data_IF_226315825787
#
_entry.id   IF_226315825787
#
_cell.length_a   1.000
_cell.length_b   1.000
_cell.length_c   1.000
_cell.angle_alpha   90.00
_cell.angle_beta   90.00
_cell.angle_gamma   90.00
#
_symmetry.space_group_name_H-M   'P 1'
#
loop_
_entity.id
_entity.type
_entity.pdbx_description
1 polymer ?
#
# COMPACT_ATOMS: atom_id res chain seq x y z
N UNK A 1 -26.58 15.08 -9.67
CA UNK A 1 -25.26 14.14 -9.86
C UNK A 1 -25.64 13.62 -8.53
N UNK A 2 -25.34 12.17 -8.30
CA UNK A 2 -25.56 11.11 -7.10
C UNK A 2 -23.75 12.06 -6.58
N UNK A 3 -23.66 12.46 -5.11
CA UNK A 3 -22.59 12.47 -4.59
C UNK A 3 -21.85 11.17 -3.89
N UNK A 4 -22.48 10.36 -4.26
CA UNK A 4 -21.99 8.84 -3.24
C UNK A 4 -21.18 8.26 -4.05
N UNK A 5 -20.29 8.06 -3.35
CA UNK A 5 -18.73 7.05 -3.67
C UNK A 5 -19.53 5.85 -3.96
N UNK A 6 -19.23 5.10 -5.54
CA UNK A 6 -19.42 4.20 -5.70
C UNK A 6 -19.30 2.52 -5.78
N UNK A 7 -19.96 1.54 -5.27
CA UNK A 7 -19.24 0.79 -4.66
C UNK A 7 -19.44 -0.46 -5.74
N UNK A 8 -18.50 -1.31 -6.32
CA UNK A 8 -18.48 -2.43 -7.43
C UNK A 8 -17.83 -3.42 -6.87
N UNK A 9 -18.72 -4.18 -7.14
CA UNK A 9 -18.76 -5.71 -6.72
C UNK A 9 -18.23 -6.71 -8.27
N UNK A 10 -17.11 -6.94 -8.05
CA UNK A 10 -16.48 -7.98 -9.08
C UNK A 10 -16.51 -9.43 -8.94
N UNK A 11 -17.64 -9.75 -8.55
CA UNK A 11 -17.91 -11.14 -7.63
C UNK A 11 -18.16 -11.81 -9.12
N UNK A 12 -18.94 -11.38 -9.82
CA UNK A 12 -19.53 -12.04 -11.31
C UNK A 12 -18.42 -12.13 -12.22
N UNK A 13 -17.39 -11.13 -11.69
CA UNK A 13 -16.13 -10.95 -12.76
C UNK A 13 -15.03 -12.00 -12.60
N UNK A 14 -15.19 -12.14 -11.03
CA UNK A 14 -14.47 -13.04 -10.51
C UNK A 14 -14.45 -14.46 -11.05
N UNK A 15 -16.13 -14.84 -10.10
CA UNK A 15 -16.47 -16.27 -11.03
C UNK A 15 -16.58 -16.30 -12.60
N UNK A 16 -16.05 -15.42 -13.58
CA UNK A 16 -15.87 -15.75 -15.22
C UNK A 16 -17.34 -15.91 -15.71
N UNK A 17 -18.25 -15.30 -15.32
CA UNK A 17 -19.56 -15.71 -15.23
C UNK A 17 -19.91 -14.25 -17.08
N UNK A 18 -19.80 -15.12 -18.16
CA UNK A 18 -20.42 -14.60 -19.39
C UNK A 18 -20.72 -13.07 -19.29
N UNK A 19 -20.20 -12.18 -19.67
CA UNK A 19 -20.74 -10.81 -19.96
C UNK A 19 -20.29 -10.02 -18.75
N UNK A 20 -20.06 -10.64 -17.75
CA UNK A 20 -18.85 -10.12 -16.75
C UNK A 20 -18.10 -9.42 -16.43
N UNK A 21 -17.02 -9.25 -17.21
CA UNK A 21 -15.75 -8.46 -17.53
C UNK A 21 -16.21 -7.11 -18.36
N UNK A 22 -17.10 -6.97 -19.26
CA UNK A 22 -17.73 -6.00 -19.97
C UNK A 22 -18.73 -4.92 -18.92
N UNK A 23 -19.58 -5.46 -18.14
CA UNK A 23 -20.36 -5.11 -17.09
C UNK A 23 -19.45 -4.45 -16.33
N UNK A 24 -18.45 -5.09 -15.67
CA UNK A 24 -17.53 -4.24 -14.90
C UNK A 24 -16.57 -3.46 -14.98
N UNK A 25 -16.14 -3.59 -16.47
CA UNK A 25 -15.16 -2.75 -17.04
C UNK A 25 -16.44 -1.02 -17.47
N UNK A 26 -17.69 -1.12 -17.36
CA UNK A 26 -18.06 -0.04 -17.55
C UNK A 26 -18.86 0.32 -16.47
N UNK A 27 -18.94 0.21 -15.36
CA UNK A 27 -18.88 0.56 -13.74
C UNK A 27 -17.68 1.21 -13.40
N UNK A 28 -16.46 0.37 -13.81
CA UNK A 28 -15.03 0.95 -13.10
C UNK A 28 -14.88 2.55 -14.36
N UNK A 29 -15.30 2.30 -15.26
CA UNK A 29 -15.40 3.61 -16.69
C UNK A 29 -15.75 4.86 -16.33
N UNK A 30 -16.88 4.32 -15.44
CA UNK A 30 -18.12 5.34 -15.45
C UNK A 30 -17.72 6.28 -14.10
N UNK A 31 -17.47 4.93 -12.92
CA UNK A 31 -16.63 5.88 -12.05
C UNK A 31 -15.07 6.84 -11.52
N UNK A 32 -14.47 6.26 -12.56
CA UNK A 32 -13.14 7.08 -12.84
C UNK A 32 -13.68 8.19 -13.56
N UNK A 33 -14.50 8.00 -15.12
CA UNK A 33 -14.44 8.96 -15.42
C UNK A 33 -15.61 10.37 -14.91
N UNK A 34 -16.24 10.15 -14.28
CA UNK A 34 -17.23 11.19 -13.50
C UNK A 34 -16.66 11.32 -11.97
N UNK A 35 -16.54 10.61 -11.34
CA UNK A 35 -15.99 10.74 -9.45
C UNK A 35 -14.67 10.89 -9.40
N UNK A 36 -13.86 9.71 -10.20
CA UNK A 36 -12.08 9.61 -9.96
C UNK A 36 -11.75 8.73 -9.06
N UNK A 37 -13.06 8.16 -8.71
CA UNK A 37 -12.83 7.10 -7.27
C UNK A 37 -14.06 6.26 -6.83
N UNK A 38 -14.10 4.74 -6.35
CA UNK A 38 -14.90 4.07 -6.40
C UNK A 38 -14.06 3.27 -4.79
N UNK A 39 -15.31 2.45 -4.12
CA UNK A 39 -15.16 1.48 -3.59
C UNK A 39 -15.11 0.12 -4.22
N UNK A 40 -14.03 -1.03 -4.06
CA UNK A 40 -14.51 -2.49 -4.72
C UNK A 40 -14.95 -3.55 -3.57
N UNK A 41 -15.82 -4.66 -4.04
CA UNK A 41 -16.13 -5.14 -3.49
C UNK A 41 -16.07 -6.49 -4.08
N UNK A 42 -16.05 -7.73 -3.51
CA UNK A 42 -16.44 -9.85 -4.45
C UNK A 42 -15.09 -9.93 -5.18
N UNK A 43 -14.02 -9.37 -4.41
CA UNK A 43 -12.30 -9.70 -5.20
C UNK A 43 -11.75 -10.57 -4.35
N UNK A 44 -12.84 -11.76 -3.74
CA UNK A 44 -12.51 -13.31 -3.01
C UNK A 44 -11.23 -12.75 -2.02
N UNK A 45 -10.46 -11.38 -1.55
CA UNK A 45 -9.26 -11.39 -0.64
C UNK A 45 -9.92 -12.03 0.54
N UNK A 46 -9.47 -12.91 1.37
CA UNK A 46 -9.87 -13.46 2.70
C UNK A 46 -10.37 -12.32 3.82
N UNK A 47 -11.14 -12.11 4.46
CA UNK A 47 -11.63 -11.06 5.47
C UNK A 47 -9.91 -11.40 6.92
N UNK A 48 -9.87 -12.61 6.83
CA UNK A 48 -8.89 -12.81 7.79
C UNK A 48 -7.11 -12.53 7.39
N UNK A 49 -6.90 -12.79 6.15
CA UNK A 49 -5.63 -12.24 6.04
C UNK A 49 -5.59 -10.29 5.74
N UNK A 50 -6.48 -9.65 5.39
CA UNK A 50 -7.28 -8.01 5.48
C UNK A 50 -7.07 -8.07 7.22
N UNK A 51 -7.76 -8.67 8.49
CA UNK A 51 -7.22 -8.65 9.77
C UNK A 51 -5.78 -8.65 10.14
N UNK A 52 -5.53 -9.59 9.36
CA UNK A 52 -4.14 -9.74 10.09
C UNK A 52 -2.96 -8.68 9.52
N UNK A 53 -3.10 -8.45 8.47
CA UNK A 53 -2.20 -7.39 7.65
C UNK A 53 -2.84 -6.33 8.82
N UNK A 54 -3.57 -5.81 9.37
CA UNK A 54 -4.17 -4.44 9.91
C UNK A 54 -3.01 -4.67 11.54
N UNK A 55 -3.17 -5.58 12.17
CA UNK A 55 -3.08 -6.44 13.26
C UNK A 55 -1.20 -6.47 13.22
N UNK A 56 -0.19 -7.17 12.45
CA UNK A 56 1.15 -6.87 11.97
C UNK A 56 1.12 -5.63 11.68
N UNK A 57 0.64 -4.79 11.09
CA UNK A 57 1.40 -3.14 10.83
C UNK A 57 0.92 -2.80 12.57
N UNK A 58 0.17 -2.82 13.22
CA UNK A 58 0.10 -2.70 14.71
C UNK A 58 1.05 -2.78 15.03
N UNK A 59 1.73 -4.15 14.90
CA UNK A 59 2.72 -4.63 16.22
C UNK A 59 3.92 -4.03 15.03
N UNK A 60 4.10 -3.72 13.94
CA UNK A 60 5.29 -2.83 13.62
C UNK A 60 5.53 -1.21 14.19
N UNK A 61 4.31 -1.29 13.47
CA UNK A 61 4.36 0.50 14.35
C UNK A 61 4.61 0.79 16.17
N UNK A 62 4.41 -0.38 16.85
CA UNK A 62 4.73 -0.32 18.01
C UNK A 62 5.72 -0.39 18.34
N UNK A 63 6.73 -1.20 17.82
CA UNK A 63 8.24 -1.12 18.23
C UNK A 63 8.79 -0.07 18.55
N UNK A 64 9.62 0.33 19.92
CA UNK A 64 10.88 1.13 19.46
C UNK A 64 11.17 2.02 18.64
N UNK A 65 11.28 3.62 18.44
CA UNK A 65 11.77 4.23 17.09
C UNK A 65 12.77 3.67 16.82
N UNK A 66 14.44 3.38 17.55
CA UNK A 66 15.24 2.53 16.85
C UNK A 66 15.64 1.71 16.24
N UNK A 67 14.21 0.64 16.60
CA UNK A 67 13.62 -0.39 15.70
C UNK A 67 13.39 -0.50 14.38
N UNK A 68 12.16 0.93 14.53
CA UNK A 68 11.40 1.12 13.31
C UNK A 68 12.69 1.82 12.23
N UNK A 69 13.37 2.86 12.99
CA UNK A 69 14.37 3.26 12.12
C UNK A 69 16.33 2.32 11.69
N UNK A 70 16.29 1.40 12.36
CA UNK A 70 17.28 0.16 11.30
C UNK A 70 16.50 -0.15 10.65
N UNK A 71 14.71 -0.38 10.13
CA UNK A 71 14.29 -0.74 8.42
C UNK A 71 14.51 0.31 8.39
N UNK A 72 14.88 1.70 8.00
CA UNK A 72 14.91 3.20 7.00
C UNK A 72 14.59 2.88 5.29
N UNK A 73 13.50 3.67 5.30
CA UNK A 73 13.87 3.36 3.48
C UNK A 73 14.90 3.71 3.23
N UNK A 74 15.36 2.38 1.96
CA UNK A 74 16.85 2.26 1.53
C UNK A 74 16.53 2.95 -0.07
N UNK A 75 17.59 3.15 -0.86
CA UNK A 75 17.35 3.77 -2.30
C UNK A 75 16.54 2.72 -3.44
N UNK A 76 15.87 1.53 -3.01
CA UNK A 76 15.00 1.15 -3.97
C UNK A 76 13.58 1.57 -2.66
N UNK A 77 13.51 2.06 -1.95
CA UNK A 77 12.29 2.79 -1.51
C UNK A 77 11.44 1.95 -0.46
N UNK A 78 12.35 0.78 0.21
CA UNK A 78 11.97 -0.22 0.58
C UNK A 78 11.48 -0.06 2.70
N UNK A 79 10.88 -0.34 3.45
CA UNK A 79 11.07 -0.35 4.65
C UNK A 79 10.77 1.14 5.23
N UNK A 80 11.19 1.13 6.32
CA UNK A 80 10.43 2.13 7.19
C UNK A 80 10.27 3.92 7.08
N UNK A 81 9.32 4.48 7.04
CA UNK A 81 9.22 5.92 6.80
C UNK A 81 8.86 6.91 8.07
N UNK A 82 9.14 7.64 8.09
CA UNK A 82 8.63 8.19 9.69
C UNK A 82 7.76 9.51 9.05
N UNK A 83 7.19 9.66 10.39
CA UNK A 83 6.22 10.98 9.85
C UNK A 83 6.92 12.06 9.50
N UNK A 84 5.93 12.83 8.67
CA UNK A 84 6.86 14.62 8.35
C UNK A 84 7.73 14.21 7.16
N UNK A 85 8.05 12.94 6.73
CA UNK A 85 8.59 12.64 5.42
C UNK A 85 8.10 12.90 3.89
N UNK A 86 6.78 12.53 3.90
CA UNK A 86 6.26 12.84 2.37
C UNK A 86 5.92 14.32 2.82
N UNK A 87 6.32 14.94 1.87
CA UNK A 87 5.54 16.64 1.59
C UNK A 87 5.07 16.80 0.62
N UNK A 88 3.98 17.03 0.38
CA UNK A 88 3.40 17.52 -1.11
C UNK A 88 3.44 19.21 -1.21
N UNK A 89 3.86 19.75 -1.67
CA UNK A 89 4.66 21.32 -1.87
C UNK A 89 3.97 21.94 -3.01
N UNK A 90 3.35 21.47 -3.79
CA UNK A 90 2.79 21.28 -5.20
C UNK A 90 1.35 21.80 -5.14
N UNK A 91 0.40 21.39 -4.03
CA UNK A 91 -1.14 21.31 -4.12
C UNK A 91 -1.49 22.68 -3.29
N UNK A 92 -2.87 22.88 -4.55
CA UNK A 92 -2.72 24.39 -4.50
C UNK A 92 -4.14 24.37 -3.03
N UNK A 93 -4.25 22.92 -2.46
CA UNK A 93 -5.37 23.00 -1.57
C UNK A 93 -4.64 22.79 -0.41
N UNK A 94 -3.31 22.72 0.08
CA UNK A 94 -2.48 22.11 1.03
C UNK A 94 -1.98 24.14 1.73
N UNK A 95 -1.76 24.24 2.81
CA UNK A 95 -0.69 25.41 3.01
C UNK A 95 0.89 24.71 2.84
N UNK A 96 1.50 25.74 1.78
CA UNK A 96 2.56 25.29 1.77
C UNK A 96 3.76 26.05 2.18
N UNK A 97 3.74 26.15 3.14
CA UNK A 97 4.40 27.09 4.17
C UNK A 97 5.10 26.36 5.03
N UNK A 98 6.53 25.89 4.79
CA UNK A 98 7.46 25.41 5.80
C UNK A 98 7.65 25.18 7.19
N UNK A 99 6.79 26.92 7.59
CA UNK A 99 7.01 26.73 8.90
C UNK A 99 5.17 26.21 9.98
N UNK A 100 4.14 25.72 9.07
CA UNK A 100 2.95 25.31 9.60
C UNK A 100 2.98 23.87 8.79
N UNK A 101 3.60 23.62 7.98
CA UNK A 101 3.15 22.28 7.01
C UNK A 101 4.45 21.77 6.99
N UNK A 102 4.41 20.24 7.99
CA UNK A 102 5.49 19.45 8.10
C UNK A 102 5.01 18.35 7.52
N UNK A 103 4.57 18.27 7.19
CA UNK A 103 4.43 16.86 5.80
C UNK A 103 3.27 15.35 6.27
N UNK A 104 3.16 14.79 5.87
CA UNK A 104 2.05 14.22 6.74
C UNK A 104 2.22 13.32 7.30
N UNK A 105 1.42 13.72 8.34
CA UNK A 105 1.82 12.60 9.72
C UNK A 105 1.80 11.35 10.37
N UNK A 106 0.96 10.73 8.83
CA UNK A 106 1.26 9.37 8.97
C UNK A 106 3.12 8.87 8.47
N UNK A 107 3.52 7.84 9.56
CA UNK A 107 4.29 6.54 9.25
C UNK A 107 3.92 5.67 8.73
N UNK A 108 4.87 4.82 7.38
CA UNK A 108 4.56 3.66 6.92
C UNK A 108 5.50 2.87 6.64
N UNK A 109 5.18 1.45 6.43
CA UNK A 109 6.63 0.66 6.00
C UNK A 109 6.34 0.07 4.74
N UNK A 110 7.02 0.14 3.62
CA UNK A 110 7.16 -0.37 2.55
C UNK A 110 7.52 -1.72 2.11
N UNK A 111 6.78 -2.66 1.43
CA UNK A 111 7.49 -3.77 0.65
C UNK A 111 6.71 -3.88 -0.52
N UNK A 112 7.65 -4.53 -1.33
CA UNK A 112 7.61 -5.10 -2.24
C UNK A 112 7.65 -6.08 -2.68
N UNK A 113 6.92 -7.00 -4.35
CA UNK A 113 7.00 -8.06 -4.44
C UNK A 113 8.62 -8.73 -4.48
N UNK A 114 8.37 -9.76 -3.26
CA UNK A 114 9.82 -10.53 -3.42
C UNK A 114 9.73 -11.34 -4.35
N UNK A 115 11.57 -11.46 -4.41
CA UNK A 115 12.34 -11.92 -6.03
C UNK A 115 13.33 -12.64 -5.41
N UNK A 116 13.26 -13.61 -6.28
CA UNK A 116 15.01 -14.80 -5.65
C UNK A 116 15.77 -14.19 -6.27
N UNK A 117 17.39 -14.31 -5.49
CA UNK A 117 18.38 -13.32 -5.51
C UNK A 117 18.88 -13.42 -7.17
N UNK A 118 18.55 -14.43 -8.50
CA UNK A 118 18.63 -14.74 -9.55
C UNK A 118 17.66 -14.14 -10.83
N UNK A 119 16.56 -13.04 -9.89
CA UNK A 119 15.80 -12.16 -10.61
C UNK A 119 16.68 -11.18 -11.78
N UNK A 120 16.31 -10.94 -13.15
CA UNK A 120 17.58 -10.10 -13.79
C UNK A 120 17.42 -8.66 -13.62
N UNK A 121 16.17 -8.30 -12.83
CA UNK A 121 15.89 -6.84 -12.52
C UNK A 121 16.94 -6.80 -11.45
N UNK A 122 17.30 -7.80 -10.23
CA UNK A 122 17.93 -7.25 -9.34
C UNK A 122 19.18 -7.47 -9.89
N UNK A 123 19.51 -8.59 -10.66
CA UNK A 123 21.31 -8.31 -10.92
C UNK A 123 21.69 -6.85 -11.51
N UNK A 124 20.26 -6.49 -12.51
CA UNK A 124 20.74 -5.52 -12.86
C UNK A 124 20.65 -4.36 -12.31
N UNK A 125 20.55 -4.15 -10.79
CA UNK A 125 20.43 -3.01 -10.24
C UNK A 125 19.39 -2.03 -10.32
N UNK A 126 18.45 -2.77 -11.15
CA UNK A 126 17.17 -2.12 -11.01
C UNK A 126 16.34 -0.88 -9.72
N UNK A 127 16.04 0.19 -9.69
CA UNK A 127 15.42 0.53 -9.12
C UNK A 127 14.12 0.10 -8.55
N UNK A 128 13.68 0.08 -7.32
CA UNK A 128 12.41 -0.13 -6.67
C UNK A 128 12.16 -1.56 -7.45
N UNK A 129 13.01 -2.48 -7.21
CA UNK A 129 13.10 -4.05 -7.06
C UNK A 129 13.38 -4.26 -5.57
N UNK A 130 13.26 -5.52 -5.29
CA UNK A 130 13.57 -5.86 -3.49
C UNK A 130 15.35 -5.64 -3.56
N UNK A 131 15.65 -6.37 -2.13
CA UNK A 131 15.08 -6.89 -1.65
C UNK A 131 14.02 -6.33 -0.21
N UNK A 132 13.33 -6.70 0.19
CA UNK A 132 12.54 -5.80 1.14
C UNK A 132 13.16 -6.32 2.41
N UNK A 133 13.06 -5.02 3.32
CA UNK A 133 13.93 -4.40 4.85
C UNK A 133 12.74 -5.25 5.59
N UNK A 134 13.20 -6.86 6.02
CA UNK A 134 12.45 -7.21 7.36
C UNK A 134 13.25 -6.87 8.37
N UNK A 135 11.94 -6.59 9.77
CA UNK A 135 12.35 -6.78 11.06
C UNK A 135 12.67 -7.93 11.47
N UNK A 136 13.85 -8.18 12.51
CA UNK A 136 14.67 -9.26 12.91
C UNK A 136 13.93 -9.80 13.82
N UNK A 137 13.58 -11.49 13.59
CA UNK A 137 12.88 -12.07 14.48
C UNK A 137 12.51 -11.94 15.13
N UNK A 138 13.64 -11.83 16.00
CA UNK A 138 14.00 -11.25 17.33
C UNK A 138 12.91 -10.08 18.01
N UNK A 139 13.62 -9.20 17.07
CA UNK A 139 12.81 -8.17 17.98
C UNK A 139 10.81 -8.16 17.38
N UNK A 140 10.72 -8.59 16.28
CA UNK A 140 9.03 -8.99 15.92
C UNK A 140 9.10 -10.54 14.95
N UNK A 141 8.95 -11.58 16.08
CA UNK A 141 8.91 -12.53 15.52
C UNK A 141 7.19 -12.97 14.24
N UNK A 142 7.89 -13.75 13.12
CA UNK A 142 6.64 -14.19 12.48
C UNK A 142 5.93 -13.16 11.54
N UNK A 143 6.47 -11.66 11.55
CA UNK A 143 5.93 -10.74 10.68
C UNK A 143 5.95 -11.28 9.41
N UNK A 144 6.95 -11.74 8.87
CA UNK A 144 7.30 -12.06 7.57
C UNK A 144 6.20 -12.87 6.98
N UNK A 145 6.10 -13.97 8.14
CA UNK A 145 5.14 -15.06 7.69
C UNK A 145 3.84 -15.25 7.51
N UNK A 146 3.43 -13.87 8.24
CA UNK A 146 2.03 -13.58 8.06
C UNK A 146 1.53 -12.56 7.48
N UNK A 147 2.72 -12.00 6.60
CA UNK A 147 2.31 -10.94 5.86
C UNK A 147 2.02 -12.28 4.11
#
# INVERSE_FOLDING_TARGET
MSETIPVIDIADYVAGRPGALAATARQVHDALTTIGFFVLTGHGVPQPLIERTFAEARRLHALPIAKKLALKLNEHNNGYMVMGRYAVRTSDLNNNDPSVYSGDLNEAFFVKRERPPDDPLLLSGRRFVGPNQWPADSDLPGFRANL
#
